data_IF_542148201194
#
_entry.id   IF_542148201194
#
_cell.length_a   1.000
_cell.length_b   1.000
_cell.length_c   1.000
_cell.angle_alpha   90.00
_cell.angle_beta   90.00
_cell.angle_gamma   90.00
#
_symmetry.space_group_name_H-M   'P 1'
#
loop_
_entity.id
_entity.type
_entity.pdbx_description
1 polymer ?
#
# COMPACT_ATOMS: atom_id res chain seq x y z
N UNK A 1 12.56 -41.26 12.39
CA UNK A 1 13.04 -40.67 11.57
C UNK A 1 12.48 -40.47 9.98
N UNK A 2 12.32 -39.65 9.66
CA UNK A 2 12.27 -38.06 10.05
C UNK A 2 11.05 -37.42 10.10
N UNK A 3 10.65 -36.12 10.10
CA UNK A 3 9.49 -35.10 10.29
C UNK A 3 9.57 -33.99 9.20
N UNK A 4 8.77 -34.13 8.64
CA UNK A 4 8.46 -32.76 7.15
C UNK A 4 7.39 -33.33 7.66
N UNK A 5 6.53 -31.84 7.92
CA UNK A 5 6.69 -30.62 7.04
C UNK A 5 6.65 -29.57 7.70
N UNK A 6 7.30 -28.41 7.44
CA UNK A 6 7.80 -27.04 8.11
C UNK A 6 6.60 -25.98 7.66
N UNK A 7 5.95 -25.50 8.89
CA UNK A 7 5.30 -24.40 8.52
C UNK A 7 5.78 -23.24 7.88
N UNK A 8 4.76 -22.98 6.43
CA UNK A 8 4.75 -22.03 6.61
C UNK A 8 3.86 -21.58 4.55
N UNK A 9 2.59 -21.13 5.36
CA UNK A 9 1.42 -20.19 4.42
C UNK A 9 0.98 -19.50 5.05
N UNK A 10 1.02 -18.42 5.61
CA UNK A 10 1.14 -17.12 6.13
C UNK A 10 1.13 -16.18 4.99
N UNK A 11 -0.21 -16.10 4.22
CA UNK A 11 -0.26 -14.96 3.50
C UNK A 11 -1.21 -14.77 2.35
N UNK A 12 -2.27 -14.77 2.46
CA UNK A 12 -3.65 -14.76 1.42
C UNK A 12 -3.21 -13.16 1.85
N UNK A 13 -2.77 -12.64 1.27
CA UNK A 13 -2.96 -11.15 0.74
C UNK A 13 -3.93 -11.05 -0.26
N UNK A 14 -4.73 -11.04 -0.59
CA UNK A 14 -5.76 -10.93 -1.73
C UNK A 14 -5.45 -9.72 -2.68
N UNK A 15 -4.37 -10.23 -3.09
CA UNK A 15 -4.16 -9.65 -4.87
C UNK A 15 -5.49 -9.55 -5.84
N UNK A 16 -6.80 -8.94 -5.17
CA UNK A 16 -7.34 -8.60 -6.48
C UNK A 16 -7.17 -8.25 -7.62
N UNK A 17 -6.71 -8.85 -8.52
CA UNK A 17 -6.16 -8.68 -9.88
C UNK A 17 -7.21 -8.09 -10.84
N UNK A 18 -8.05 -6.30 -10.43
CA UNK A 18 -8.25 -5.68 -11.73
C UNK A 18 -7.08 -4.70 -11.86
N UNK A 19 -7.39 -4.58 -13.46
CA UNK A 19 -6.48 -3.78 -14.04
C UNK A 19 -7.09 -2.19 -13.80
N UNK A 20 -7.87 -1.77 -12.66
CA UNK A 20 -7.55 -0.19 -12.40
C UNK A 20 -6.60 0.41 -12.46
N UNK A 21 -6.80 0.93 -13.67
CA UNK A 21 -5.03 2.12 -14.30
C UNK A 21 -4.89 2.94 -13.12
N UNK A 22 -4.98 2.50 -12.05
CA UNK A 22 -4.41 3.47 -10.48
C UNK A 22 -4.77 2.49 -9.49
N UNK A 23 -3.30 2.66 -8.82
CA UNK A 23 -2.64 1.41 -7.45
C UNK A 23 -4.01 1.80 -6.53
N UNK A 24 -4.48 0.61 -5.59
CA UNK A 24 -4.97 0.65 -4.83
C UNK A 24 -5.27 1.91 -3.62
N UNK A 25 -5.78 2.47 -2.93
CA UNK A 25 -5.53 3.01 -1.82
C UNK A 25 -4.88 3.04 -0.82
N UNK A 26 -4.82 1.74 -0.15
CA UNK A 26 -3.76 1.01 0.72
C UNK A 26 -2.30 0.93 0.02
N UNK A 27 -2.90 0.39 -1.27
CA UNK A 27 -0.77 0.55 -2.15
C UNK A 27 -0.38 2.27 -2.06
N UNK A 28 -1.22 3.38 -2.60
CA UNK A 28 -0.70 4.46 -2.71
C UNK A 28 -0.22 5.27 -1.16
N UNK A 29 -0.86 4.94 0.33
CA UNK A 29 -0.22 5.29 1.50
C UNK A 29 1.44 4.06 1.99
N UNK A 30 1.50 3.45 1.00
CA UNK A 30 2.49 2.63 1.71
C UNK A 30 3.82 3.06 0.54
N UNK A 31 3.38 3.04 -0.55
CA UNK A 31 4.36 4.45 -1.59
C UNK A 31 4.86 5.66 -0.99
N UNK A 32 3.57 6.08 -0.52
CA UNK A 32 3.66 7.67 -0.06
C UNK A 32 4.56 7.46 1.75
N UNK A 33 4.12 6.33 2.35
CA UNK A 33 5.86 6.35 3.41
C UNK A 33 6.65 6.34 3.17
N UNK A 34 7.21 5.27 2.11
CA UNK A 34 8.13 4.88 1.73
C UNK A 34 8.73 6.21 1.00
N UNK A 35 8.09 7.07 0.30
CA UNK A 35 8.69 7.81 -0.29
C UNK A 35 8.86 9.06 0.53
N UNK A 36 8.59 9.27 1.43
CA UNK A 36 8.41 10.17 2.93
C UNK A 36 9.63 9.59 3.98
N UNK A 37 9.84 8.90 3.85
CA UNK A 37 10.86 8.21 4.77
C UNK A 37 11.21 9.32 5.92
N UNK A 38 10.48 9.52 6.64
CA UNK A 38 9.83 10.31 7.75
C UNK A 38 10.24 8.87 8.84
N UNK A 39 11.67 9.15 9.80
CA UNK A 39 11.90 8.19 10.67
C UNK A 39 10.85 8.23 11.81
N UNK A 40 10.29 9.02 12.30
CA UNK A 40 9.07 9.51 12.93
C UNK A 40 7.90 8.97 12.70
N UNK A 41 7.62 8.21 11.30
CA UNK A 41 6.58 8.27 10.56
C UNK A 41 6.05 9.13 10.01
N UNK A 42 5.57 9.11 8.67
CA UNK A 42 4.51 10.45 8.26
C UNK A 42 2.84 10.32 8.81
N UNK A 43 2.06 11.87 8.88
CA UNK A 43 1.48 11.65 9.23
C UNK A 43 0.38 11.74 8.35
N UNK A 44 -0.83 11.39 8.37
CA UNK A 44 -2.11 11.59 7.68
C UNK A 44 -2.12 12.59 7.07
N UNK A 45 -2.29 13.63 7.38
CA UNK A 45 -1.69 15.15 6.35
C UNK A 45 -0.56 14.90 5.57
N UNK A 46 0.33 15.22 5.68
CA UNK A 46 1.44 14.19 4.81
C UNK A 46 1.90 13.52 4.08
N UNK A 47 1.18 12.43 4.32
CA UNK A 47 0.69 11.31 3.62
C UNK A 47 -0.62 10.92 2.16
N UNK A 48 -1.77 11.86 2.95
CA UNK A 48 -2.75 12.79 2.19
C UNK A 48 -1.89 13.55 0.89
N UNK A 49 -1.49 14.52 1.05
CA UNK A 49 -0.76 15.89 0.62
C UNK A 49 0.37 14.84 -0.88
N UNK A 50 0.80 13.64 -0.16
CA UNK A 50 1.62 13.23 -0.95
C UNK A 50 0.62 12.17 -2.14
N UNK A 51 -0.39 11.54 -1.86
CA UNK A 51 -1.22 10.74 -2.14
C UNK A 51 -1.66 11.44 -3.61
N UNK A 52 -2.37 12.79 -3.20
CA UNK A 52 -3.15 14.15 -4.02
C UNK A 52 -1.94 14.57 -4.78
N UNK A 53 -0.24 15.35 -4.74
CA UNK A 53 0.05 15.29 -5.35
C UNK A 53 0.51 14.29 -6.34
N UNK A 54 1.15 13.09 -6.00
CA UNK A 54 1.42 12.31 -6.93
C UNK A 54 0.38 11.22 -7.63
N UNK A 55 -0.82 11.02 -7.38
CA UNK A 55 -1.85 10.51 -8.08
C UNK A 55 -3.11 11.65 -8.35
N UNK A 56 -2.54 13.13 -8.16
CA UNK A 56 -3.84 14.06 -8.70
C UNK A 56 -4.61 13.46 -10.38
N UNK A 57 -5.81 13.13 -10.19
CA UNK A 57 -6.31 13.30 -11.14
C UNK A 57 -6.74 11.77 -11.59
N UNK A 58 -5.76 11.05 -10.59
CA UNK A 58 -6.25 9.53 -10.83
C UNK A 58 -6.99 9.13 -9.33
N UNK A 59 -7.60 9.56 -7.86
CA UNK A 59 -8.15 9.73 -6.91
C UNK A 59 -9.92 9.93 -7.39
N UNK A 60 -10.96 8.60 -7.27
CA UNK A 60 -11.53 8.99 -7.38
C UNK A 60 -12.38 10.25 -6.39
N UNK A 61 -13.48 10.81 -6.57
CA UNK A 61 -13.98 12.11 -5.51
C UNK A 61 -14.05 12.09 -4.36
N UNK A 62 -14.31 10.70 -3.55
CA UNK A 62 -14.18 10.89 -2.29
C UNK A 62 -12.90 9.91 -1.82
N UNK A 63 -12.10 11.07 -1.18
CA UNK A 63 -10.76 10.03 0.07
C UNK A 63 -10.89 10.61 1.12
#
# INVERSE_FOLDING_TARGET
MATEEDASTMAAAEADPKPAATPSYPEMILAAIEALDDRNGSNKTAISQHIEGKYEGLLPPAH
#
